data_IF_596724391952
#
_entry.id   IF_596724391952
#
_cell.length_a   1.000
_cell.length_b   1.000
_cell.length_c   1.000
_cell.angle_alpha   90.00
_cell.angle_beta   90.00
_cell.angle_gamma   90.00
#
_symmetry.space_group_name_H-M   'P 1'
#
loop_
_entity.id
_entity.type
_entity.pdbx_description
1 polymer ?
#
# COMPACT_ATOMS: atom_id res chain seq x y z
N UNK A 1 9.69 16.16 -6.21
CA UNK A 1 11.08 16.05 -6.34
C UNK A 1 11.50 14.80 -7.21
N UNK A 2 10.79 14.62 -8.47
CA UNK A 2 11.37 14.23 -9.54
C UNK A 2 12.67 13.97 -9.51
N UNK A 3 12.77 12.40 -9.07
CA UNK A 3 14.82 12.80 -9.37
C UNK A 3 14.81 11.93 -10.44
N UNK A 4 15.04 12.88 -11.47
CA UNK A 4 15.59 12.47 -12.73
C UNK A 4 16.89 11.79 -13.06
N UNK A 5 17.02 10.44 -13.39
CA UNK A 5 18.10 10.25 -13.29
C UNK A 5 18.92 10.50 -15.08
N UNK A 6 20.03 11.22 -14.74
CA UNK A 6 20.46 11.49 -16.32
C UNK A 6 20.43 10.10 -17.23
N UNK A 7 20.37 10.41 -18.30
CA UNK A 7 20.18 9.28 -19.50
C UNK A 7 21.60 8.74 -19.56
N UNK A 8 22.55 9.58 -18.85
CA UNK A 8 24.52 9.18 -19.40
C UNK A 8 24.25 8.18 -17.37
N UNK A 9 23.89 8.34 -16.78
CA UNK A 9 23.76 7.59 -15.66
C UNK A 9 23.01 5.70 -15.35
N UNK A 10 22.46 5.90 -16.69
CA UNK A 10 21.56 4.46 -16.61
C UNK A 10 22.91 3.60 -17.86
N UNK A 11 23.28 2.75 -16.71
CA UNK A 11 24.43 1.25 -17.43
C UNK A 11 23.60 0.25 -17.96
N UNK A 12 22.70 0.14 -17.98
CA UNK A 12 21.59 -0.61 -18.52
C UNK A 12 20.37 -0.68 -18.54
N UNK A 13 19.47 -0.99 -19.46
CA UNK A 13 18.06 -0.80 -19.95
C UNK A 13 18.03 0.31 -21.12
N UNK A 14 16.81 1.01 -20.44
CA UNK A 14 16.30 1.92 -21.74
C UNK A 14 17.29 3.55 -21.20
N UNK A 15 17.87 4.05 -22.41
CA UNK A 15 18.67 5.44 -21.71
C UNK A 15 17.10 6.58 -22.16
N UNK A 16 16.03 6.12 -21.88
CA UNK A 16 15.01 7.49 -21.73
C UNK A 16 14.09 7.36 -20.27
N UNK A 17 15.00 8.08 -19.87
CA UNK A 17 14.28 9.12 -18.31
C UNK A 17 12.95 9.19 -18.04
N UNK A 18 12.84 9.36 -19.46
CA UNK A 18 10.74 9.86 -19.17
C UNK A 18 10.18 8.87 -19.75
N UNK A 19 10.58 7.46 -19.96
CA UNK A 19 10.15 6.43 -20.69
C UNK A 19 8.52 6.13 -20.51
N UNK A 20 7.76 6.59 -19.28
CA UNK A 20 6.37 6.61 -18.65
C UNK A 20 5.94 7.29 -19.11
N UNK A 21 6.21 8.63 -18.99
CA UNK A 21 5.81 9.82 -19.95
C UNK A 21 5.00 9.31 -21.21
N UNK A 22 6.09 9.14 -22.20
CA UNK A 22 6.20 8.81 -23.76
C UNK A 22 5.30 7.93 -23.61
N UNK A 23 5.31 6.42 -22.87
CA UNK A 23 3.98 5.72 -22.82
C UNK A 23 2.79 5.94 -22.66
N UNK A 24 2.52 6.92 -21.83
CA UNK A 24 1.31 7.94 -21.34
C UNK A 24 0.76 8.61 -22.49
N UNK A 25 2.17 8.96 -23.06
CA UNK A 25 1.24 10.00 -24.22
C UNK A 25 1.02 9.22 -25.58
N UNK A 26 1.53 7.81 -25.73
CA UNK A 26 1.26 7.22 -26.79
C UNK A 26 -0.07 6.45 -26.32
N UNK A 27 -0.10 5.93 -24.94
CA UNK A 27 -1.77 5.37 -24.91
C UNK A 27 -3.00 6.33 -24.85
N UNK A 28 -2.48 7.47 -24.38
CA UNK A 28 -3.74 8.46 -24.86
C UNK A 28 -4.06 9.06 -26.40
N UNK A 29 -3.07 8.55 -26.53
CA UNK A 29 -3.75 9.12 -28.66
C UNK A 29 -4.19 7.94 -28.82
N UNK A 30 -3.99 6.84 -28.32
CA UNK A 30 -4.41 5.48 -28.76
C UNK A 30 -5.98 5.06 -27.75
N UNK A 31 -6.69 6.57 -26.85
CA UNK A 31 -7.75 5.95 -26.11
C UNK A 31 -7.92 5.08 -25.29
N UNK A 32 -6.26 4.21 -24.70
CA UNK A 32 -6.00 3.71 -23.67
C UNK A 32 -5.82 3.65 -22.07
N UNK A 33 -7.23 4.13 -21.60
CA UNK A 33 -7.01 4.36 -19.86
C UNK A 33 -5.85 3.67 -19.61
N UNK A 34 -4.74 4.21 -18.79
CA UNK A 34 -3.82 3.26 -17.53
C UNK A 34 -4.36 3.08 -16.88
N UNK A 35 -4.60 1.61 -16.02
CA UNK A 35 -5.01 1.63 -14.75
C UNK A 35 -4.23 1.00 -13.94
N UNK A 36 -2.97 1.56 -13.91
CA UNK A 36 -2.03 0.96 -12.67
C UNK A 36 -2.23 2.01 -11.27
N UNK A 37 -1.20 1.52 -10.22
CA UNK A 37 -1.59 2.60 -8.95
C UNK A 37 -1.64 3.93 -9.77
N UNK A 38 -0.14 4.08 -9.52
CA UNK A 38 0.38 5.76 -9.85
C UNK A 38 -0.58 6.62 -10.94
N UNK A 39 -1.47 5.88 -11.63
CA UNK A 39 -1.98 6.61 -12.27
C UNK A 39 -3.02 6.78 -11.75
N UNK A 40 -3.63 5.87 -10.98
CA UNK A 40 -5.07 6.10 -10.11
C UNK A 40 -4.56 6.74 -8.88
N UNK A 41 -3.65 6.71 -8.28
CA UNK A 41 -3.06 8.24 -7.18
C UNK A 41 -4.30 9.36 -7.59
N UNK A 42 -4.45 9.61 -5.97
CA UNK A 42 -5.04 11.16 -5.97
C UNK A 42 -3.50 12.19 -6.38
N UNK A 43 -3.83 12.94 -7.49
CA UNK A 43 -2.71 14.17 -6.96
C UNK A 43 -3.73 15.13 -6.77
N UNK A 44 -3.81 15.76 -8.35
CA UNK A 44 -4.54 17.82 -8.15
C UNK A 44 -5.95 17.14 -8.42
N UNK A 45 -6.51 15.82 -7.82
CA UNK A 45 -7.89 16.04 -8.81
C UNK A 45 -8.66 16.53 -7.45
N UNK A 46 -10.06 16.68 -7.58
CA UNK A 46 -11.07 17.35 -6.40
C UNK A 46 -12.30 16.47 -6.52
N UNK A 47 -11.57 14.64 -6.15
CA UNK A 47 -12.02 14.04 -6.37
C UNK A 47 -12.76 13.61 -4.40
N UNK A 48 -14.06 13.69 -3.87
CA UNK A 48 -14.73 13.94 -2.25
C UNK A 48 -13.89 12.47 -1.73
N UNK A 49 -13.20 12.27 -1.18
CA UNK A 49 -12.86 10.72 0.03
C UNK A 49 -14.37 9.96 0.70
N UNK A 50 -14.81 11.20 0.89
CA UNK A 50 -16.28 10.64 2.10
C UNK A 50 -16.74 9.52 1.17
N UNK A 51 -16.85 9.88 -0.17
CA UNK A 51 -17.73 8.60 -1.65
C UNK A 51 -16.40 7.21 -1.65
N UNK A 52 -15.56 7.25 -0.86
CA UNK A 52 -14.72 6.20 -0.94
C UNK A 52 -15.28 4.95 -0.70
N UNK A 53 -14.76 3.95 -1.54
CA UNK A 53 -15.21 2.59 -1.17
C UNK A 53 -14.18 1.64 -1.16
N UNK A 54 -14.21 0.95 -0.06
CA UNK A 54 -12.96 -0.02 -0.06
C UNK A 54 -13.28 -1.48 -1.27
N UNK A 55 -12.03 -1.50 -1.76
CA UNK A 55 -12.19 -2.62 -2.83
C UNK A 55 -10.76 -3.74 -2.64
N UNK A 56 -11.33 -5.06 -2.92
CA UNK A 56 -10.34 -6.26 -2.68
C UNK A 56 -10.16 -6.91 -3.68
N UNK A 57 -8.90 -7.15 -3.51
CA UNK A 57 -8.35 -7.54 -4.70
C UNK A 57 -7.66 -8.94 -4.28
N UNK A 58 -7.83 -10.14 -4.80
CA UNK A 58 -7.24 -11.19 -4.05
C UNK A 58 -6.42 -12.54 -5.33
N UNK A 59 -5.39 -12.48 -5.04
CA UNK A 59 -4.10 -13.66 -6.14
C UNK A 59 -3.26 -13.98 -5.31
N UNK A 60 -2.97 -15.27 -6.18
CA UNK A 60 -1.75 -15.93 -5.48
C UNK A 60 -0.78 -15.45 -5.85
N UNK A 61 0.32 -15.77 -5.37
CA UNK A 61 1.71 -14.93 -5.44
C UNK A 61 2.73 -15.98 -4.39
N UNK A 62 3.48 -16.62 -5.23
CA UNK A 62 5.00 -17.39 -4.42
C UNK A 62 4.46 -17.91 -3.45
N UNK A 63 3.72 -19.09 -3.47
CA UNK A 63 3.15 -20.17 -2.49
C UNK A 63 2.36 -19.17 -1.41
N UNK A 64 1.16 -18.53 -2.02
CA UNK A 64 0.92 -17.94 -0.83
C UNK A 64 0.02 -17.20 -1.41
N UNK A 65 -0.76 -15.93 -0.65
CA UNK A 65 -1.99 -15.16 -1.31
C UNK A 65 -1.59 -13.60 -0.48
N UNK A 66 -2.01 -13.29 -1.88
CA UNK A 66 -1.61 -11.64 -1.64
C UNK A 66 -2.94 -10.91 -1.81
N UNK A 67 -3.63 -10.13 -1.01
CA UNK A 67 -4.52 -9.16 -1.01
C UNK A 67 -4.51 -7.73 -1.06
N UNK A 68 -4.88 -7.09 -2.39
CA UNK A 68 -4.97 -5.62 -2.45
C UNK A 68 -6.20 -5.04 -1.93
N UNK A 69 -5.77 -4.45 -0.74
CA UNK A 69 -6.73 -3.55 -0.50
C UNK A 69 -6.79 -1.82 -0.97
N UNK A 70 -7.90 -1.33 -1.14
CA UNK A 70 -7.65 0.12 -1.69
C UNK A 70 -8.76 0.49 -1.13
N UNK A 71 -8.65 1.95 -1.13
CA UNK A 71 -9.94 2.94 -0.83
C UNK A 71 -9.58 4.01 -1.90
N UNK A 72 -10.68 3.44 -2.97
CA UNK A 72 -11.34 4.27 -4.42
C UNK A 72 -12.25 4.86 -4.55
N UNK A 73 -12.29 5.69 -5.23
CA UNK A 73 -13.50 6.22 -5.76
C UNK A 73 -14.25 5.69 -6.39
N UNK A 74 -15.71 5.73 -6.25
CA UNK A 74 -16.69 5.15 -6.78
C UNK A 74 -16.97 5.18 -8.41
N UNK A 75 -16.25 6.44 -9.09
CA UNK A 75 -16.74 6.69 -10.17
C UNK A 75 -15.66 6.65 -10.95
N UNK A 76 -14.90 7.25 -10.56
CA UNK A 76 -13.18 7.46 -11.42
C UNK A 76 -11.90 5.74 -11.17
N UNK A 77 -12.23 5.33 -10.23
CA UNK A 77 -11.31 4.27 -9.43
C UNK A 77 -10.50 4.75 -8.95
N UNK A 78 -10.22 6.57 -8.89
CA UNK A 78 -9.10 7.01 -8.02
C UNK A 78 -8.60 6.63 -6.88
N UNK A 79 -7.36 6.02 -6.31
CA UNK A 79 -7.07 5.62 -5.04
C UNK A 79 -7.18 6.73 -4.05
N UNK A 80 -7.31 6.50 -3.34
CA UNK A 80 -7.16 7.15 -1.76
C UNK A 80 -6.21 6.66 -0.59
N UNK A 81 -6.18 5.37 -0.57
CA UNK A 81 -5.90 4.58 0.29
C UNK A 81 -4.99 2.98 -0.20
N UNK A 82 -3.95 2.67 0.27
CA UNK A 82 -4.04 1.26 -0.17
C UNK A 82 -3.28 0.63 0.67
N UNK A 83 -3.52 -0.77 1.09
CA UNK A 83 -2.96 -1.93 2.13
C UNK A 83 -2.67 -2.94 1.02
N UNK A 84 -1.49 -3.03 0.94
CA UNK A 84 -1.01 -5.05 0.53
C UNK A 84 -0.48 -5.54 1.91
N UNK A 85 -1.77 -6.43 1.78
CA UNK A 85 -1.39 -7.70 2.60
C UNK A 85 -1.10 -9.41 2.21
N UNK A 86 0.05 -9.64 2.74
CA UNK A 86 0.20 -11.38 2.65
C UNK A 86 0.09 -12.28 3.31
N UNK A 87 -0.46 -13.30 2.55
CA UNK A 87 -0.73 -14.84 3.82
C UNK A 87 0.32 -15.57 3.01
N UNK A 88 1.56 -15.99 4.12
CA UNK A 88 2.65 -16.73 3.15
C UNK A 88 1.89 -18.49 3.19
N UNK A 89 2.18 -18.96 2.20
CA UNK A 89 2.25 -20.46 2.64
C UNK A 89 3.05 -20.86 3.87
N UNK A 90 2.08 -22.06 4.35
CA UNK A 90 3.27 -22.77 5.64
C UNK A 90 4.07 -23.60 5.61
N UNK A 91 4.23 -23.50 3.84
CA UNK A 91 5.88 -24.16 3.71
C UNK A 91 7.65 -23.40 3.21
N UNK A 92 7.08 -22.39 3.93
CA UNK A 92 7.74 -21.48 4.08
C UNK A 92 9.39 -21.18 5.49
N UNK A 93 9.74 -22.72 5.38
CA UNK A 93 10.49 -23.06 6.91
C UNK A 93 11.57 -22.05 6.51
N UNK A 94 12.51 -21.97 5.95
CA UNK A 94 13.66 -21.20 5.36
C UNK A 94 13.20 -19.89 5.97
N UNK A 95 12.75 -19.23 5.83
CA UNK A 95 12.50 -17.94 5.93
C UNK A 95 12.25 -17.65 7.59
N UNK A 96 11.32 -18.60 8.50
CA UNK A 96 11.17 -18.43 9.47
C UNK A 96 12.22 -18.43 10.26
N UNK A 97 13.45 -19.44 9.46
CA UNK A 97 14.68 -19.85 10.64
C UNK A 97 15.81 -18.23 11.07
N UNK A 98 15.22 -17.20 9.79
CA UNK A 98 16.05 -16.14 9.39
C UNK A 98 15.32 -15.34 10.74
N UNK A 99 13.79 -14.78 9.91
CA UNK A 99 13.14 -14.23 10.81
C UNK A 99 11.95 -15.18 11.76
N UNK A 100 12.02 -15.39 12.53
CA UNK A 100 10.87 -16.23 13.67
C UNK A 100 9.99 -15.65 14.12
N UNK A 101 10.58 -13.91 14.35
CA UNK A 101 8.88 -13.20 14.37
C UNK A 101 7.46 -13.40 13.22
N UNK A 102 8.08 -13.84 12.02
CA UNK A 102 7.02 -13.87 11.00
C UNK A 102 6.40 -15.00 10.27
N UNK A 103 6.61 -16.25 11.76
CA UNK A 103 6.42 -17.52 11.88
C UNK A 103 5.04 -17.43 12.32
N UNK A 104 3.99 -17.87 11.37
CA UNK A 104 2.94 -17.88 11.02
C UNK A 104 1.95 -16.59 10.88
N UNK A 105 2.54 -15.74 10.56
CA UNK A 105 1.84 -14.32 10.83
C UNK A 105 1.71 -13.93 9.35
N UNK A 106 0.51 -13.34 9.01
CA UNK A 106 0.42 -12.86 7.94
C UNK A 106 1.25 -11.17 7.94
N UNK A 107 1.61 -10.47 6.85
CA UNK A 107 2.13 -9.50 6.81
C UNK A 107 1.64 -8.41 5.96
N UNK A 108 1.57 -6.91 6.92
CA UNK A 108 0.90 -6.04 6.11
C UNK A 108 3.13 -5.40 5.66
N UNK A 109 2.76 -5.51 4.24
CA UNK A 109 3.97 -5.26 3.12
C UNK A 109 3.78 -3.92 3.09
N UNK A 110 2.86 -2.96 2.59
CA UNK A 110 2.88 -1.69 2.61
C UNK A 110 1.45 -1.10 2.95
N UNK A 111 1.54 -0.10 3.44
CA UNK A 111 0.33 0.76 3.78
C UNK A 111 0.50 2.20 3.56
N UNK A 112 -0.36 2.78 2.44
CA UNK A 112 0.16 4.25 2.09
C UNK A 112 -1.20 5.01 1.87
N UNK A 113 -1.14 5.91 2.19
CA UNK A 113 -2.40 7.17 2.14
C UNK A 113 -1.41 8.23 0.92
N UNK A 114 -2.51 8.61 -0.07
CA UNK A 114 -2.11 9.65 -0.92
C UNK A 114 -3.01 11.08 -0.74
N UNK A 115 -2.34 12.02 -0.33
CA UNK A 115 -2.61 13.01 -0.59
C UNK A 115 -2.59 14.31 -1.46
N UNK A 116 -3.23 14.88 -1.96
CA UNK A 116 -3.03 16.12 -2.32
C UNK A 116 -1.95 17.01 -2.02
N UNK A 117 -0.93 17.53 -2.71
CA UNK A 117 -0.02 18.48 -2.57
C UNK A 117 -0.42 19.82 -2.03
N UNK A 118 -1.11 20.16 -0.93
CA UNK A 118 -2.03 21.20 -0.48
C UNK A 118 -0.68 22.41 -0.13
N UNK A 119 -0.89 23.52 -0.79
CA UNK A 119 -0.26 24.46 -0.52
C UNK A 119 -0.22 24.73 1.03
N UNK A 120 1.46 25.18 1.19
CA UNK A 120 1.39 25.51 2.78
C UNK A 120 0.64 26.35 3.67
N UNK A 121 -0.35 26.02 3.91
CA UNK A 121 -1.18 26.93 4.77
C UNK A 121 -2.64 25.95 4.70
N UNK A 122 -3.12 25.27 3.98
CA UNK A 122 -4.63 24.98 4.08
C UNK A 122 -5.15 23.88 4.86
N UNK A 123 -6.20 23.41 5.42
CA UNK A 123 -6.27 22.90 6.92
C UNK A 123 -6.94 21.18 6.08
N UNK A 124 -6.89 20.86 4.61
CA UNK A 124 -6.83 19.68 4.45
C UNK A 124 -6.56 18.45 4.60
N UNK A 125 -5.42 18.74 5.10
CA UNK A 125 -4.32 17.72 5.29
C UNK A 125 -4.87 16.74 6.71
N UNK A 126 -6.10 17.71 7.40
CA UNK A 126 -6.61 16.83 8.62
C UNK A 126 -7.65 16.02 8.48
N UNK A 127 -8.26 16.66 7.26
CA UNK A 127 -9.69 16.10 6.75
C UNK A 127 -9.46 14.28 6.64
N UNK A 128 -8.35 13.93 5.69
CA UNK A 128 -8.01 12.48 5.44
C UNK A 128 -7.54 12.04 6.33
N UNK A 129 -7.20 12.44 7.48
CA UNK A 129 -6.32 11.50 8.75
C UNK A 129 -7.91 11.32 9.26
N UNK A 130 -8.93 12.37 9.57
CA UNK A 130 -9.80 11.85 10.06
C UNK A 130 -11.09 10.80 9.70
N UNK A 131 -11.04 10.62 8.42
CA UNK A 131 -11.85 9.47 7.68
C UNK A 131 -11.33 8.49 7.94
N UNK A 132 -10.40 8.09 8.76
CA UNK A 132 -9.78 6.38 9.52
C UNK A 132 -9.49 5.27 8.09
N UNK A 133 -8.57 5.80 7.45
CA UNK A 133 -9.07 5.07 6.24
C UNK A 133 -7.67 4.09 6.53
N UNK A 134 -6.63 4.24 7.09
CA UNK A 134 -5.51 3.37 7.75
C UNK A 134 -6.34 2.67 8.63
N UNK A 135 -7.25 3.03 9.74
CA UNK A 135 -7.73 2.12 10.61
C UNK A 135 -8.36 0.85 10.14
N UNK A 136 -9.04 1.21 8.94
CA UNK A 136 -10.49 0.48 8.67
C UNK A 136 -9.56 -0.56 7.25
N UNK A 137 -8.51 0.10 6.63
CA UNK A 137 -7.72 -0.92 6.10
C UNK A 137 -6.92 -2.21 6.84
N UNK A 138 -6.34 -1.51 7.64
CA UNK A 138 -5.81 -2.53 8.94
C UNK A 138 -6.89 -3.41 9.98
N UNK A 139 -8.21 -3.26 9.90
CA UNK A 139 -8.89 -3.83 10.51
C UNK A 139 -9.43 -4.94 9.67
N UNK A 140 -9.86 -4.16 8.63
CA UNK A 140 -9.74 -5.18 7.27
C UNK A 140 -8.55 -6.51 6.89
N UNK A 141 -7.76 -5.94 7.30
CA UNK A 141 -6.84 -6.98 6.86
C UNK A 141 -6.51 -8.27 8.12
N UNK A 142 -6.54 -7.86 8.87
CA UNK A 142 -6.79 -8.54 10.48
C UNK A 142 -7.64 -9.79 10.28
N UNK A 143 -8.80 -8.70 10.06
CA UNK A 143 -10.18 -10.03 10.02
C UNK A 143 -9.68 -10.72 8.73
N UNK A 144 -8.98 -10.76 7.33
CA UNK A 144 -8.92 -11.42 6.31
C UNK A 144 -8.11 -12.71 6.76
N UNK A 145 -6.63 -11.63 7.33
CA UNK A 145 -5.88 -12.99 8.35
C UNK A 145 -6.31 -13.90 9.35
N UNK A 146 -7.39 -13.42 10.08
CA UNK A 146 -8.19 -14.79 10.82
C UNK A 146 -9.13 -15.80 10.15
N UNK A 147 -9.54 -15.20 9.35
CA UNK A 147 -10.87 -15.86 8.51
C UNK A 147 -10.01 -16.88 7.61
N UNK A 148 -8.40 -17.10 7.36
CA UNK A 148 -7.73 -17.69 6.59
C UNK A 148 -6.59 -18.46 7.54
N UNK A 149 -7.29 -18.44 9.16
CA UNK A 149 -6.18 -18.88 9.85
C UNK A 149 -5.07 -18.70 10.57
N UNK A 150 -4.62 -17.44 10.41
CA UNK A 150 -3.40 -16.62 10.83
C UNK A 150 -3.92 -16.23 11.95
N UNK A 151 -2.85 -16.52 13.21
CA UNK A 151 -3.16 -15.97 14.55
C UNK A 151 -2.76 -14.94 14.73
N UNK A 152 -1.44 -14.48 14.03
CA UNK A 152 -0.32 -12.94 13.92
C UNK A 152 -0.40 -12.14 12.61
N UNK A 153 -0.22 -11.19 13.28
CA UNK A 153 -0.33 -10.16 12.20
C UNK A 153 1.37 -9.68 12.16
N UNK A 154 2.13 -9.15 11.26
CA UNK A 154 3.09 -8.31 11.82
C UNK A 154 3.13 -7.21 10.44
N UNK A 155 4.14 -6.34 10.79
CA UNK A 155 4.37 -5.20 9.79
C UNK A 155 5.24 -4.31 10.12
N UNK A 156 5.98 -4.48 9.07
CA UNK A 156 7.26 -3.00 8.94
C UNK A 156 7.27 -1.92 9.14
N UNK A 157 7.28 -1.47 9.79
CA UNK A 157 7.09 -0.13 10.39
C UNK A 157 7.99 1.33 10.36
N UNK A 158 8.14 1.94 10.05
CA UNK A 158 9.10 3.29 10.10
C UNK A 158 8.83 3.64 11.89
N UNK A 159 9.63 3.92 12.16
CA UNK A 159 10.59 4.05 13.52
C UNK A 159 9.33 5.16 14.58
N UNK A 160 9.57 6.23 13.62
CA UNK A 160 8.29 7.33 13.93
C UNK A 160 6.57 7.24 13.39
N UNK A 161 6.08 5.72 13.19
CA UNK A 161 4.66 5.70 12.97
C UNK A 161 4.90 4.37 14.21
N UNK A 162 5.65 3.73 15.04
CA UNK A 162 5.21 2.39 15.57
C UNK A 162 4.51 2.87 16.90
N UNK A 163 4.45 4.35 17.22
CA UNK A 163 3.51 4.79 18.16
C UNK A 163 1.89 4.61 17.58
N UNK A 164 1.38 4.79 16.56
CA UNK A 164 0.12 4.10 15.78
C UNK A 164 -0.15 3.04 15.97
N UNK A 165 0.53 2.08 16.08
CA UNK A 165 1.07 0.72 16.24
C UNK A 165 0.57 0.13 17.53
N UNK A 166 1.07 0.59 18.49
CA UNK A 166 1.33 0.37 19.61
C UNK A 166 -0.01 0.59 20.23
N UNK A 167 -0.73 1.67 20.09
CA UNK A 167 -2.33 1.97 20.07
C UNK A 167 -3.03 1.13 19.84
N UNK A 168 -2.95 0.22 19.16
CA UNK A 168 -3.93 -0.87 18.58
C UNK A 168 -3.47 -2.57 18.64
N UNK A 169 -2.32 -2.66 19.52
CA UNK A 169 -1.88 -3.46 20.44
C UNK A 169 -1.20 -4.20 19.80
N UNK A 170 -0.25 -3.52 18.52
CA UNK A 170 0.99 -4.09 18.30
C UNK A 170 2.46 -3.00 19.24
N UNK A 171 3.20 -4.82 19.48
CA UNK A 171 4.30 -4.12 20.15
C UNK A 171 5.88 -4.69 19.42
N UNK A 172 6.98 -4.18 19.35
CA UNK A 172 7.94 -4.48 18.56
C UNK A 172 8.69 -6.11 18.87
N UNK A 173 8.54 -6.95 17.82
CA UNK A 173 9.37 -7.88 18.06
C UNK A 173 10.84 -7.75 17.00
N UNK A 174 11.48 -7.59 17.31
CA UNK A 174 13.11 -7.71 16.43
C UNK A 174 12.62 -6.43 15.66
N UNK A 175 12.37 -6.28 14.26
CA UNK A 175 12.42 -5.58 13.28
C UNK A 175 10.91 -4.84 12.58
N UNK A 176 9.78 -5.52 13.26
CA UNK A 176 8.26 -5.70 12.70
C UNK A 176 7.60 -5.56 14.44
N UNK A 177 6.43 -4.34 13.55
CA UNK A 177 5.38 -4.24 14.59
C UNK A 177 4.61 -5.62 14.80
N UNK A 178 4.80 -6.18 15.88
CA UNK A 178 3.52 -7.63 16.08
C UNK A 178 2.77 -7.44 16.87
N UNK A 179 1.20 -8.21 16.31
CA UNK A 179 -0.18 -8.10 17.25
C UNK A 179 -0.64 -10.00 17.11
N UNK A 180 -0.92 -10.40 18.35
CA UNK A 180 -1.73 -11.43 18.22
C UNK A 180 -2.98 -11.12 17.84
N UNK A 181 -3.65 -11.98 16.54
CA UNK A 181 -4.88 -11.79 16.30
C UNK A 181 -5.89 -12.29 17.06
#
# INVERSE_FOLDING_TARGET
>A
TYRDIPASEILAGSHLSNLRQLVEEKLHKKWVKLVDIRHREIKDKKNNPQHAQIHIFEYDASNGKEYFLTFEDREDRTIFSLLRLRLPGKDNHEIYEVLPELKDAAIIREIHTFWDQLSVGEKWSIFWQHLGFWKQLIETSEKIAKENGYNKMAVIAWVWVRWYYEKRWYHLEWEYMVKSL
#
